data_IF_992151745440
#
_entry.id   IF_992151745440
#
_cell.length_a   1.000
_cell.length_b   1.000
_cell.length_c   1.000
_cell.angle_alpha   90.00
_cell.angle_beta   90.00
_cell.angle_gamma   90.00
#
_symmetry.space_group_name_H-M   'P 1'
#
loop_
_entity.id
_entity.type
_entity.pdbx_description
1 polymer ?
#
# COMPACT_ATOMS: atom_id res chain seq x y z
N UNK A 1 8.87 -4.61 -0.05
CA UNK A 1 9.07 -3.27 1.16
C UNK A 1 9.08 -4.71 1.92
N UNK A 2 10.43 -3.90 2.70
CA UNK A 2 11.08 -4.79 4.16
C UNK A 2 11.25 -3.70 4.93
N UNK A 3 11.22 -4.36 6.69
CA UNK A 3 11.78 -3.81 7.23
C UNK A 3 13.33 -3.08 7.26
N UNK A 4 13.77 -2.07 7.79
CA UNK A 4 15.09 -1.82 7.99
C UNK A 4 15.23 -2.42 9.50
N UNK A 5 15.44 -3.65 9.72
CA UNK A 5 15.75 -4.26 10.75
C UNK A 5 16.71 -5.32 10.53
N UNK A 6 16.88 -6.07 11.83
CA UNK A 6 17.94 -7.38 11.50
C UNK A 6 17.74 -8.26 10.60
N UNK A 7 16.56 -8.34 9.65
CA UNK A 7 16.42 -9.43 8.81
C UNK A 7 16.34 -9.05 7.09
N UNK A 8 17.30 -7.74 7.51
CA UNK A 8 17.40 -7.26 6.21
C UNK A 8 18.58 -7.95 5.48
N UNK A 9 19.95 -8.27 5.97
CA UNK A 9 20.45 -8.69 5.66
C UNK A 9 20.08 -10.22 4.86
N UNK A 10 19.21 -10.89 5.53
CA UNK A 10 18.88 -11.97 4.89
C UNK A 10 17.67 -11.52 3.70
N UNK A 11 17.15 -11.32 3.88
CA UNK A 11 16.18 -10.62 2.84
C UNK A 11 17.02 -9.75 1.47
N UNK A 12 17.43 -9.09 1.40
CA UNK A 12 18.75 -8.67 0.35
C UNK A 12 19.41 -9.70 -0.58
N UNK A 13 19.53 -10.78 0.58
CA UNK A 13 20.66 -12.25 0.33
C UNK A 13 19.49 -12.99 -0.61
N UNK A 14 18.26 -13.24 0.02
CA UNK A 14 17.47 -14.06 -0.60
C UNK A 14 16.97 -13.30 -2.17
N UNK A 15 16.90 -11.80 -2.19
CA UNK A 15 16.11 -11.33 -3.22
C UNK A 15 16.95 -11.44 -4.64
N UNK A 16 18.82 -11.61 -3.99
CA UNK A 16 19.71 -11.49 -5.22
C UNK A 16 19.83 -13.07 -5.14
N UNK A 17 19.51 -14.03 -4.57
CA UNK A 17 19.67 -15.31 -4.83
C UNK A 17 18.73 -15.55 -6.05
N UNK A 18 17.49 -15.16 -6.21
CA UNK A 18 16.33 -15.14 -7.06
C UNK A 18 16.21 -14.42 -8.11
N UNK A 19 17.50 -13.70 -8.57
CA UNK A 19 17.57 -12.44 -9.55
C UNK A 19 16.52 -11.58 -9.50
N UNK A 20 16.07 -11.22 -8.28
CA UNK A 20 15.07 -10.14 -8.33
C UNK A 20 15.52 -8.37 -8.15
N UNK A 21 16.97 -8.18 -8.88
CA UNK A 21 17.64 -7.04 -9.00
C UNK A 21 17.24 -6.08 -9.85
N UNK A 22 15.87 -6.36 -10.80
CA UNK A 22 15.13 -5.28 -11.36
C UNK A 22 13.95 -5.04 -10.61
N UNK A 23 13.56 -5.36 -9.65
CA UNK A 23 12.86 -5.27 -8.64
C UNK A 23 12.79 -4.15 -8.20
N UNK A 24 11.83 -3.17 -7.99
CA UNK A 24 12.29 -1.52 -7.05
C UNK A 24 12.15 -2.26 -5.59
N UNK A 25 12.86 -2.03 -4.80
CA UNK A 25 12.77 -2.57 -3.41
C UNK A 25 12.74 -1.09 -2.68
N UNK A 26 11.98 -1.10 -1.83
CA UNK A 26 11.78 -0.28 -0.63
C UNK A 26 12.19 -0.79 0.88
N UNK A 27 12.90 -0.09 1.56
CA UNK A 27 13.07 -0.21 3.00
C UNK A 27 12.54 1.00 3.81
N UNK A 28 11.66 0.44 5.16
CA UNK A 28 10.84 0.99 5.62
C UNK A 28 10.98 0.92 7.44
N UNK A 29 11.00 2.42 7.69
CA UNK A 29 11.62 2.12 9.41
C UNK A 29 10.48 1.36 9.65
N UNK A 30 10.99 0.36 10.98
CA UNK A 30 10.08 -0.71 11.94
C UNK A 30 9.33 0.51 13.08
N UNK A 31 9.58 1.97 13.38
CA UNK A 31 9.07 3.41 13.60
C UNK A 31 7.69 3.77 13.10
N UNK A 32 6.34 3.51 13.97
CA UNK A 32 5.16 3.61 13.18
C UNK A 32 5.18 4.73 12.76
N UNK A 33 5.96 6.10 13.55
CA UNK A 33 5.43 7.27 13.25
C UNK A 33 6.89 7.86 12.19
N UNK A 34 7.58 7.79 11.72
CA UNK A 34 8.01 7.53 10.39
C UNK A 34 7.87 7.02 9.25
N UNK A 35 7.06 5.71 9.57
CA UNK A 35 6.61 4.73 8.43
C UNK A 35 5.65 5.23 7.54
N UNK A 36 4.84 5.77 8.59
CA UNK A 36 3.44 6.56 7.65
C UNK A 36 4.58 7.89 6.62
N UNK A 37 5.20 8.76 7.02
CA UNK A 37 5.71 9.52 6.22
C UNK A 37 6.35 8.87 4.98
N UNK A 38 7.28 7.47 5.71
CA UNK A 38 8.29 6.85 3.78
C UNK A 38 6.65 6.39 3.05
N UNK A 39 5.75 5.94 3.64
CA UNK A 39 4.61 5.25 3.02
C UNK A 39 4.18 6.85 1.95
N UNK A 40 3.96 8.00 2.71
CA UNK A 40 3.18 9.17 1.79
C UNK A 40 4.45 9.23 0.59
N UNK A 41 5.93 8.85 0.95
CA UNK A 41 6.62 9.58 0.24
C UNK A 41 6.56 8.48 -1.45
N UNK A 42 6.50 7.01 -1.04
CA UNK A 42 6.63 5.98 -1.89
C UNK A 42 5.37 6.18 -2.57
N UNK A 43 4.23 6.45 -2.25
CA UNK A 43 3.04 6.77 -2.88
C UNK A 43 2.56 8.36 -3.68
N UNK A 44 3.51 9.04 -3.80
CA UNK A 44 3.57 10.27 -4.04
C UNK A 44 1.87 11.05 -3.34
N UNK A 45 1.44 10.32 -1.90
CA UNK A 45 0.35 10.68 -1.37
C UNK A 45 -0.27 12.55 -1.72
N UNK A 46 1.37 13.32 -0.94
CA UNK A 46 1.25 14.71 -0.98
C UNK A 46 0.88 15.54 -2.41
N UNK A 47 1.34 14.96 -3.60
CA UNK A 47 1.06 14.96 -4.63
C UNK A 47 -0.04 14.97 -5.51
N UNK A 48 -0.69 13.70 -5.13
CA UNK A 48 -2.17 12.89 -5.81
C UNK A 48 -3.54 13.85 -4.81
N UNK A 49 -2.47 14.01 -3.78
CA UNK A 49 -3.86 15.32 -2.59
C UNK A 49 -3.59 16.63 -3.98
N UNK A 50 -2.67 17.27 -3.39
CA UNK A 50 -2.78 18.64 -4.51
C UNK A 50 -3.34 18.04 -6.09
N UNK A 51 -3.27 17.56 -6.54
CA UNK A 51 -3.75 17.35 -7.80
C UNK A 51 -5.11 16.97 -7.89
N UNK A 52 -5.72 16.72 -6.68
CA UNK A 52 -7.16 16.43 -6.45
C UNK A 52 -8.15 18.27 -6.10
N UNK A 53 -6.69 18.83 -4.85
CA UNK A 53 -7.45 19.88 -4.94
C UNK A 53 -7.08 21.06 -6.10
N UNK A 54 -6.29 20.73 -7.07
CA UNK A 54 -6.02 21.95 -8.08
C UNK A 54 -7.50 21.48 -8.72
N UNK A 55 -7.66 19.86 -9.02
CA UNK A 55 -8.62 19.41 -9.89
C UNK A 55 -10.46 20.16 -9.57
N UNK A 56 -10.78 19.91 -8.54
CA UNK A 56 -11.69 20.76 -7.51
C UNK A 56 -11.69 22.22 -8.27
N UNK A 57 -10.58 22.79 -7.50
CA UNK A 57 -11.01 24.26 -7.71
C UNK A 57 -11.03 24.46 -9.34
N UNK A 58 -10.75 23.78 -10.34
CA UNK A 58 -11.46 24.21 -11.72
C UNK A 58 -12.65 23.71 -11.99
N UNK A 59 -13.25 23.45 -10.94
CA UNK A 59 -14.93 23.28 -11.04
C UNK A 59 -15.60 24.30 -10.10
N UNK A 60 -15.42 24.63 -9.34
CA UNK A 60 -16.01 25.58 -7.87
C UNK A 60 -16.54 26.63 -8.46
N UNK A 61 -15.92 27.36 -9.31
CA UNK A 61 -16.50 28.44 -10.14
C UNK A 61 -17.61 28.16 -11.02
N UNK A 62 -17.87 26.80 -11.13
CA UNK A 62 -18.56 26.94 -13.10
C UNK A 62 -19.89 25.93 -12.38
N UNK A 63 -21.40 26.72 -12.98
CA UNK A 63 -22.45 26.38 -12.74
C UNK A 63 -23.21 25.26 -13.70
N UNK A 64 -22.66 24.78 -14.39
CA UNK A 64 -23.09 24.08 -15.58
C UNK A 64 -23.65 22.78 -15.07
N UNK A 65 -24.11 22.18 -15.66
CA UNK A 65 -24.25 20.58 -14.84
C UNK A 65 -23.56 19.32 -15.03
N UNK A 66 -22.66 19.60 -15.92
CA UNK A 66 -21.76 18.57 -15.86
C UNK A 66 -20.46 19.29 -14.77
N UNK A 67 -19.85 20.26 -15.13
CA UNK A 67 -19.10 20.60 -14.26
C UNK A 67 -19.50 20.29 -12.75
N UNK A 68 -20.63 20.68 -12.07
CA UNK A 68 -21.69 20.41 -10.55
C UNK A 68 -20.99 18.70 -10.54
N UNK A 69 -21.51 18.00 -11.71
CA UNK A 69 -21.30 16.25 -11.69
C UNK A 69 -20.12 16.16 -11.14
N UNK A 70 -19.05 16.75 -11.88
CA UNK A 70 -17.55 16.14 -11.68
C UNK A 70 -17.32 16.97 -10.34
N UNK A 71 -17.58 17.61 -9.79
CA UNK A 71 -17.01 17.95 -8.34
C UNK A 71 -17.63 17.12 -7.48
N UNK A 72 -19.13 16.74 -7.44
CA UNK A 72 -19.61 16.03 -7.07
C UNK A 72 -18.81 14.39 -6.72
N UNK A 73 -18.26 14.31 -8.37
CA UNK A 73 -17.63 12.86 -8.08
C UNK A 73 -16.49 13.27 -7.65
N UNK A 74 -15.57 14.11 -7.50
CA UNK A 74 -14.32 14.67 -7.17
C UNK A 74 -14.23 14.98 -5.48
N UNK A 75 -15.25 15.51 -5.16
CA UNK A 75 -15.41 14.98 -3.76
C UNK A 75 -15.73 13.96 -2.92
N UNK A 76 -15.92 12.75 -3.32
CA UNK A 76 -16.01 11.51 -2.67
C UNK A 76 -14.45 11.03 -3.18
N UNK A 77 -13.12 11.54 -3.62
CA UNK A 77 -12.25 11.39 -3.45
C UNK A 77 -11.04 11.87 -2.26
N UNK A 78 -10.65 10.72 -1.82
CA UNK A 78 -8.97 11.43 -1.00
C UNK A 78 -7.61 11.80 -1.99
N UNK A 79 -7.85 11.23 -3.10
CA UNK A 79 -6.04 11.49 -4.27
C UNK A 79 -7.11 11.44 -4.86
N UNK A 80 -6.10 12.43 -6.33
CA UNK A 80 -6.18 12.24 -7.59
C UNK A 80 -5.13 11.85 -8.06
N UNK A 81 -4.92 10.53 -9.14
CA UNK A 81 -4.07 9.62 -9.66
C UNK A 81 -3.48 8.50 -9.16
N UNK A 82 -3.39 7.63 -9.43
CA UNK A 82 -2.76 6.10 -9.05
C UNK A 82 -1.20 6.60 -8.82
N UNK A 83 -1.03 5.34 -8.01
CA UNK A 83 0.67 5.10 -7.61
C UNK A 83 1.25 4.21 -8.65
N UNK A 84 2.59 4.37 -8.52
CA UNK A 84 3.66 4.25 -9.76
C UNK A 84 4.12 2.75 -9.59
N UNK A 85 3.40 1.87 -9.07
CA UNK A 85 3.61 0.15 -9.00
C UNK A 85 1.55 -0.31 -9.12
N UNK A 86 1.86 -1.50 -9.74
CA UNK A 86 0.77 -2.54 -9.85
C UNK A 86 0.40 -3.57 -8.89
N UNK A 87 1.85 -3.51 -8.20
CA UNK A 87 1.99 -4.65 -7.28
C UNK A 87 3.23 -4.06 -6.49
N UNK A 88 2.68 -5.27 -4.95
CA UNK A 88 3.85 -4.95 -3.95
C UNK A 88 3.37 -6.12 -2.99
N UNK A 89 4.80 -7.01 -2.80
CA UNK A 89 4.87 -7.42 -1.53
C UNK A 89 5.99 -7.19 -0.62
N UNK A 90 5.42 -7.39 0.42
CA UNK A 90 5.51 -7.15 1.87
C UNK A 90 6.14 -8.35 2.73
N UNK A 91 7.32 -8.27 2.79
CA UNK A 91 8.04 -8.97 3.62
C UNK A 91 7.99 -8.28 4.81
N UNK A 92 6.98 -8.71 5.74
CA UNK A 92 6.96 -8.39 7.10
C UNK A 92 6.13 -9.47 8.05
N UNK A 93 5.74 -9.46 9.26
CA UNK A 93 4.89 -10.18 10.17
C UNK A 93 4.05 -9.18 10.82
N UNK A 94 3.23 -9.64 11.90
CA UNK A 94 2.22 -9.12 13.09
C UNK A 94 1.83 -7.79 13.03
N UNK A 95 2.24 -7.19 14.17
CA UNK A 95 1.79 -5.37 13.86
C UNK A 95 3.00 -4.44 12.98
N UNK A 96 3.69 -4.89 12.85
CA UNK A 96 4.50 -4.44 12.04
C UNK A 96 3.97 -4.17 10.19
N UNK A 97 4.03 -5.35 10.19
CA UNK A 97 2.93 -5.47 8.94
C UNK A 97 1.39 -5.06 8.58
N UNK A 98 0.73 -5.23 9.59
CA UNK A 98 -0.71 -4.14 10.12
C UNK A 98 -0.51 -2.67 9.96
N UNK A 99 0.77 -2.38 10.45
CA UNK A 99 1.25 -0.85 10.71
C UNK A 99 1.40 -0.51 9.08
N UNK A 100 2.04 -1.37 8.02
CA UNK A 100 2.23 -1.14 6.59
C UNK A 100 1.06 -0.96 6.17
N UNK A 101 0.13 -2.22 6.40
CA UNK A 101 -1.28 -1.92 5.63
C UNK A 101 -1.91 -0.95 5.82
N UNK A 102 -2.20 -0.22 7.03
CA UNK A 102 -3.23 0.50 7.51
C UNK A 102 -2.07 1.93 6.98
N UNK A 103 -1.18 2.33 6.57
CA UNK A 103 -0.03 3.16 6.20
C UNK A 103 -0.46 3.71 4.83
N UNK A 104 -0.47 1.83 3.83
CA UNK A 104 -0.90 2.01 2.68
C UNK A 104 -2.44 2.49 2.07
N UNK A 105 -3.57 1.79 3.48
CA UNK A 105 -4.42 2.29 2.81
C UNK A 105 -5.08 3.81 3.23
N UNK A 106 -4.28 4.70 4.22
CA UNK A 106 -4.51 5.85 4.96
C UNK A 106 -3.64 6.60 3.44
N UNK A 107 -2.82 6.21 2.72
CA UNK A 107 -2.12 7.08 1.64
C UNK A 107 -3.45 6.37 0.44
N UNK A 108 -4.68 6.16 0.52
CA UNK A 108 -5.70 5.54 -0.65
C UNK A 108 -4.82 4.81 -1.65
N UNK A 109 -4.56 3.81 -1.15
CA UNK A 109 -3.99 2.97 -2.34
C UNK A 109 -4.81 2.01 -2.68
N UNK A 110 -5.40 2.07 -4.28
CA UNK A 110 -6.02 1.38 -4.85
C UNK A 110 -6.47 0.03 -4.75
N UNK A 111 -6.41 -0.59 -3.77
CA UNK A 111 -6.63 -2.64 -3.74
C UNK A 111 -7.17 -3.07 -4.70
N UNK A 112 -8.21 -2.58 -5.95
CA UNK A 112 -8.58 -3.04 -6.66
C UNK A 112 -7.70 -3.10 -8.61
N UNK A 113 -6.67 -1.70 -8.22
CA UNK A 113 -5.78 -1.93 -9.07
C UNK A 113 -4.36 -1.63 -8.45
N UNK A 114 -4.38 -2.25 -7.35
CA UNK A 114 -2.75 -2.62 -6.83
C UNK A 114 -2.77 -4.51 -5.95
N UNK A 115 -1.92 -4.82 -6.31
CA UNK A 115 -1.81 -6.45 -5.63
C UNK A 115 -1.40 -6.48 -4.91
N UNK A 116 -1.71 -6.46 -3.28
CA UNK A 116 -0.77 -6.79 -2.42
C UNK A 116 -0.84 -7.66 -1.74
N UNK A 117 0.91 -8.14 -1.63
CA UNK A 117 0.86 -9.66 -1.37
C UNK A 117 2.20 -9.59 0.37
N UNK A 118 1.91 -10.83 0.77
CA UNK A 118 2.99 -10.86 1.49
C UNK A 118 3.13 -12.23 1.98
N UNK A 119 4.27 -12.24 2.74
CA UNK A 119 4.88 -13.96 3.29
C UNK A 119 3.49 -14.46 3.97
N UNK A 120 3.98 -15.60 4.14
CA UNK A 120 3.35 -16.44 4.90
C UNK A 120 3.01 -16.55 6.15
N UNK A 121 1.58 -16.31 6.25
CA UNK A 121 1.32 -15.24 7.99
C UNK A 121 0.08 -16.52 9.02
N UNK A 122 0.47 -17.48 8.54
CA UNK A 122 -0.41 -19.25 8.88
C UNK A 122 -0.06 -18.82 10.84
N UNK A 123 0.58 -18.56 11.17
CA UNK A 123 1.34 -18.42 12.40
C UNK A 123 0.50 -17.26 13.48
N UNK A 124 -0.31 -16.31 12.64
CA UNK A 124 -0.45 -15.49 13.48
C UNK A 124 -2.06 -14.66 12.79
N UNK A 125 -2.91 -15.58 13.46
CA UNK A 125 -4.40 -15.52 13.23
C UNK A 125 -4.65 -14.08 13.06
N UNK A 126 -4.39 -13.21 13.80
CA UNK A 126 -4.48 -11.86 13.60
C UNK A 126 -4.46 -11.60 12.68
N UNK A 127 -4.21 -11.57 11.85
CA UNK A 127 -4.26 -11.10 10.18
C UNK A 127 -5.84 -11.09 9.19
N UNK A 128 -6.22 -12.57 9.68
CA UNK A 128 -7.35 -12.77 9.16
C UNK A 128 -8.57 -11.91 8.90
N UNK A 129 -8.51 -11.38 10.86
CA UNK A 129 -9.33 -9.86 11.21
C UNK A 129 -9.04 -8.56 11.22
N UNK A 130 -8.21 -8.51 10.22
CA UNK A 130 -7.58 -7.25 9.90
C UNK A 130 -8.68 -6.67 8.50
N UNK A 131 -9.50 -5.87 8.58
CA UNK A 131 -10.08 -5.00 7.32
C UNK A 131 -9.69 -3.82 6.44
N UNK A 132 -8.33 -3.67 7.18
CA UNK A 132 -8.02 -2.09 6.77
C UNK A 132 -8.11 -2.68 5.01
N UNK A 133 -7.13 -3.55 4.45
CA UNK A 133 -6.81 -4.14 3.57
C UNK A 133 -7.83 -5.33 3.07
N UNK A 134 -8.78 -5.57 2.14
CA UNK A 134 -9.84 -6.20 1.87
C UNK A 134 -9.09 -7.77 0.80
N UNK A 135 -7.82 -6.90 -0.21
CA UNK A 135 -7.40 -8.22 -0.54
C UNK A 135 -5.55 -8.38 -0.64
N UNK A 136 -5.43 -8.81 0.77
CA UNK A 136 -4.16 -9.13 1.25
C UNK A 136 -3.98 -10.84 0.68
N UNK A 137 -2.83 -10.82 -0.23
CA UNK A 137 -2.69 -12.65 -0.93
C UNK A 137 -1.44 -12.83 0.22
N UNK A 138 -1.36 -13.61 0.43
CA UNK A 138 -0.20 -14.94 0.80
C UNK A 138 -0.23 -15.91 0.81
N UNK A 139 1.34 -16.63 0.09
CA UNK A 139 1.15 -18.20 0.15
C UNK A 139 0.31 -19.14 1.67
N UNK A 140 0.54 -20.35 1.39
CA UNK A 140 -0.47 -20.79 2.49
C UNK A 140 -0.47 -22.35 2.08
N UNK A 141 0.32 -23.28 3.22
CA UNK A 141 0.15 -24.54 2.91
C UNK A 141 -1.56 -25.12 2.85
N UNK A 142 -1.21 -26.44 1.51
CA UNK A 142 -2.56 -27.40 1.31
C UNK A 142 -2.77 -27.93 2.67
N UNK A 143 -4.16 -27.66 3.03
CA UNK A 143 -4.86 -28.40 4.42
C UNK A 143 -4.65 -29.82 4.67
N UNK A 144 -4.36 -30.45 2.79
CA UNK A 144 -3.85 -31.91 3.24
C UNK A 144 -2.18 -32.12 3.70
N UNK A 145 -1.92 -31.71 3.77
CA UNK A 145 -0.43 -31.16 3.86
C UNK A 145 0.17 -30.76 5.05
N UNK A 146 -1.08 -30.74 5.97
CA UNK A 146 -1.06 -30.02 7.45
C UNK A 146 -1.60 -31.20 8.36
N UNK A 147 -1.28 -32.74 8.17
CA UNK A 147 -1.08 -33.91 8.75
C UNK A 147 0.31 -34.35 9.50
#
# INVERSE_FOLDING_TARGET
>A
MYPDNHYKSLVEKKLKDLNLTSTRTFKYSSNPEVLTGEIEKLTNYSQRKKNLELRKKMFEDKEDEQSLKQLERLEQLYTLGGVNFDSVIIIDFGNSLKSVLTSLAYTDVNQEKVLITTVNQWFDESIFYENTIKNLYYPSINYKEFK
#
